data_IF_167767220623
#
_entry.id   IF_167767220623
#
_cell.length_a   1.000
_cell.length_b   1.000
_cell.length_c   1.000
_cell.angle_alpha   90.00
_cell.angle_beta   90.00
_cell.angle_gamma   90.00
#
_symmetry.space_group_name_H-M   'P 1'
#
loop_
_entity.id
_entity.type
_entity.pdbx_description
1 polymer ?
#
# COMPACT_ATOMS: atom_id res chain seq x y z
N UNK A 1 18.33 19.89 -3.86
CA UNK A 1 17.14 19.75 -3.55
C UNK A 1 17.16 18.04 -2.80
N UNK A 2 16.46 19.01 -1.91
CA UNK A 2 16.56 17.63 -1.24
C UNK A 2 15.82 16.88 -1.17
N UNK A 3 16.19 15.60 -1.35
CA UNK A 3 15.25 13.84 -0.91
C UNK A 3 14.44 13.92 -0.30
N UNK A 4 12.56 14.08 -0.70
CA UNK A 4 12.03 13.92 0.29
C UNK A 4 11.45 12.48 -0.10
N UNK A 5 12.16 11.99 1.62
CA UNK A 5 12.27 10.36 1.60
C UNK A 5 11.58 10.00 1.49
N UNK A 6 10.98 8.87 0.50
CA UNK A 6 10.34 8.19 0.06
C UNK A 6 9.00 7.45 1.06
N UNK A 7 7.89 7.32 0.87
CA UNK A 7 6.82 7.05 2.11
C UNK A 7 7.16 5.64 1.43
N UNK A 8 7.43 4.36 1.60
CA UNK A 8 7.70 3.09 1.10
C UNK A 8 6.93 2.43 2.42
N UNK A 9 6.17 1.43 1.89
CA UNK A 9 5.44 0.52 2.52
C UNK A 9 5.52 -0.62 2.08
N UNK A 10 5.11 -1.84 2.53
CA UNK A 10 5.60 -2.96 1.99
C UNK A 10 4.22 -4.15 2.61
N UNK A 11 3.73 -4.70 2.18
CA UNK A 11 2.01 -5.56 2.28
C UNK A 11 2.50 -6.87 1.33
N UNK A 12 1.58 -7.77 1.98
CA UNK A 12 1.89 -8.90 1.20
C UNK A 12 0.09 -9.17 1.22
N UNK A 13 -0.16 -9.59 0.23
CA UNK A 13 -2.00 -10.05 -0.37
C UNK A 13 -1.63 -11.34 -1.12
N UNK A 14 -3.13 -11.64 -0.81
CA UNK A 14 -3.73 -13.14 -1.51
C UNK A 14 -4.42 -13.03 -2.85
N UNK A 15 -4.16 -13.65 -4.05
CA UNK A 15 -5.10 -13.84 -4.78
C UNK A 15 -5.90 -15.15 -5.39
N UNK A 16 -6.57 -14.88 -5.98
CA UNK A 16 -7.57 -15.95 -6.23
C UNK A 16 -6.97 -16.71 -7.62
N UNK A 17 -5.46 -16.17 -8.16
CA UNK A 17 -5.13 -17.06 -9.57
C UNK A 17 -3.77 -16.31 -9.31
N UNK A 18 -2.45 -16.89 -10.49
CA UNK A 18 -1.17 -16.64 -10.44
C UNK A 18 -1.16 -15.36 -9.95
N UNK A 19 -0.01 -15.29 -8.82
CA UNK A 19 0.56 -14.29 -8.85
C UNK A 19 1.19 -13.83 -9.03
N UNK A 20 2.29 -14.58 -10.42
CA UNK A 20 3.41 -14.65 -10.95
C UNK A 20 3.12 -13.36 -12.71
N UNK A 21 1.76 -13.79 -12.86
CA UNK A 21 1.09 -12.91 -13.89
C UNK A 21 0.66 -11.74 -13.51
N UNK A 22 0.21 -11.88 -12.04
CA UNK A 22 -0.29 -10.37 -11.60
C UNK A 22 1.10 -9.28 -10.94
N UNK A 23 2.01 -9.84 -10.91
CA UNK A 23 3.34 -9.46 -10.92
C UNK A 23 4.20 -9.08 -12.02
N UNK A 24 4.14 -9.56 -13.05
CA UNK A 24 4.41 -8.93 -14.67
C UNK A 24 3.28 -8.05 -15.03
N UNK A 25 1.91 -8.14 -14.53
CA UNK A 25 0.86 -6.95 -15.50
C UNK A 25 1.61 -5.83 -14.17
N UNK A 26 1.89 -6.00 -13.46
CA UNK A 26 2.63 -5.10 -12.41
C UNK A 26 3.76 -4.21 -12.61
N UNK A 27 4.49 -4.75 -13.46
CA UNK A 27 5.76 -4.28 -14.26
C UNK A 27 5.50 -2.81 -14.53
N UNK A 28 6.28 -2.10 -14.15
CA UNK A 28 6.68 -0.71 -14.81
C UNK A 28 5.34 0.82 -14.46
N UNK A 29 4.54 -0.32 -13.20
CA UNK A 29 3.47 1.02 -12.31
C UNK A 29 4.31 1.64 -11.74
N UNK A 30 4.13 3.06 -12.13
CA UNK A 30 5.06 3.97 -11.44
C UNK A 30 4.45 3.84 -10.07
N UNK A 31 5.69 4.32 -9.11
CA UNK A 31 5.71 3.86 -7.72
C UNK A 31 5.91 2.85 -7.05
N UNK A 32 5.78 1.81 -7.54
CA UNK A 32 5.65 0.17 -7.17
C UNK A 32 7.55 0.58 -7.08
N UNK A 33 8.26 -0.14 -5.96
CA UNK A 33 9.24 -0.78 -5.89
C UNK A 33 9.77 -1.81 -6.01
N UNK A 34 8.82 -2.73 -5.52
CA UNK A 34 8.92 -4.27 -5.52
C UNK A 34 7.96 -5.29 -6.15
N UNK A 35 7.89 -5.83 -6.14
CA UNK A 35 6.62 -6.89 -6.86
C UNK A 35 7.32 -8.25 -7.04
N UNK A 36 6.81 -8.99 -6.36
CA UNK A 36 7.24 -10.78 -6.22
C UNK A 36 5.84 -11.43 -6.59
N UNK A 37 6.01 -12.14 -7.44
CA UNK A 37 4.39 -13.15 -6.99
C UNK A 37 5.08 -14.48 -7.33
N UNK A 38 4.41 -15.08 -6.15
CA UNK A 38 5.03 -16.64 -6.21
C UNK A 38 3.54 -17.47 -5.70
N UNK A 39 2.96 -18.01 -6.47
CA UNK A 39 1.79 -19.31 -6.73
C UNK A 39 0.34 -18.41 -6.39
N UNK A 40 -0.44 -18.15 -5.29
CA UNK A 40 -1.41 -16.98 -4.88
C UNK A 40 -0.88 -15.79 -3.94
N UNK A 41 0.41 -15.93 -3.81
CA UNK A 41 0.99 -14.97 -2.82
C UNK A 41 1.61 -13.64 -3.67
N UNK A 42 1.06 -12.50 -3.66
CA UNK A 42 1.38 -11.12 -4.02
C UNK A 42 2.70 -10.44 -2.93
N UNK A 43 3.98 -10.34 -3.09
CA UNK A 43 4.58 -9.34 -2.00
C UNK A 43 4.40 -8.34 -2.66
N UNK A 44 4.28 -6.84 -2.25
CA UNK A 44 4.29 -5.46 -3.03
C UNK A 44 5.54 -4.90 -1.65
N UNK A 45 6.32 -4.31 -2.38
CA UNK A 45 6.63 -2.83 -1.74
C UNK A 45 6.05 -1.76 -3.12
N UNK A 46 5.79 -0.76 -2.38
CA UNK A 46 5.79 0.93 -2.94
C UNK A 46 5.35 2.81 -2.01
N UNK A 47 5.70 2.99 -2.94
CA UNK A 47 5.59 4.89 -2.51
C UNK A 47 3.96 5.11 -2.24
N UNK A 48 3.59 5.79 -0.55
CA UNK A 48 2.23 5.83 -0.93
C UNK A 48 2.12 6.76 -1.28
N UNK A 49 2.57 8.06 -2.04
CA UNK A 49 2.87 9.55 -2.63
C UNK A 49 2.28 9.10 -4.18
N UNK A 50 2.48 7.64 -4.85
CA UNK A 50 2.57 7.49 -6.06
C UNK A 50 1.84 6.87 -6.47
N UNK A 51 1.35 5.61 -5.63
CA UNK A 51 0.81 4.26 -5.92
C UNK A 51 0.01 4.10 -4.20
N UNK A 52 -1.28 3.80 -4.53
CA UNK A 52 -2.07 2.74 -3.24
C UNK A 52 -2.50 1.37 -3.90
N UNK A 53 -2.82 0.87 -2.81
CA UNK A 53 -3.38 -0.56 -2.76
C UNK A 53 -3.96 -0.34 -3.81
N UNK A 54 -5.73 -0.11 -3.92
CA UNK A 54 -6.62 0.00 -5.12
C UNK A 54 -6.28 0.24 -6.28
N UNK A 55 -5.43 1.46 -7.05
CA UNK A 55 -4.69 1.50 -8.19
C UNK A 55 -4.15 0.35 -8.28
N UNK A 56 -3.21 -0.82 -7.41
CA UNK A 56 -2.11 -1.98 -7.89
C UNK A 56 -3.41 -3.07 -7.86
N UNK A 57 -4.35 -2.69 -7.29
CA UNK A 57 -5.44 -4.02 -6.98
C UNK A 57 -6.71 -3.82 -8.39
N UNK A 58 -6.56 -2.79 -9.14
CA UNK A 58 -7.19 -2.53 -10.54
C UNK A 58 -6.24 -3.16 -11.07
N UNK A 59 -5.17 -2.69 -11.53
CA UNK A 59 -4.22 -3.68 -12.71
C UNK A 59 -3.76 -4.88 -12.26
N UNK A 60 -3.89 -5.63 -11.41
CA UNK A 60 -4.15 -6.98 -11.01
C UNK A 60 -5.33 -7.56 -11.96
N UNK A 61 -6.94 -6.72 -11.29
CA UNK A 61 -8.23 -7.17 -11.87
C UNK A 61 -8.16 -6.92 -13.50
N UNK A 62 -7.41 -6.06 -14.13
CA UNK A 62 -7.50 -5.67 -15.45
C UNK A 62 -6.45 -7.01 -15.99
N UNK A 63 -5.61 -7.44 -15.42
CA UNK A 63 -4.77 -8.62 -16.20
C UNK A 63 -5.57 -10.28 -15.76
N UNK A 64 -6.52 -9.71 -15.24
CA UNK A 64 -7.56 -11.39 -14.97
C UNK A 64 -7.78 -11.49 -13.62
N UNK A 65 -6.52 -11.60 -13.11
CA UNK A 65 -6.23 -11.72 -11.70
C UNK A 65 -7.30 -11.34 -10.86
N UNK A 66 -7.72 -12.10 -9.81
CA UNK A 66 -8.78 -11.27 -8.57
C UNK A 66 -8.23 -11.74 -7.55
N UNK A 67 -8.58 -10.71 -6.40
CA UNK A 67 -7.67 -10.73 -5.28
C UNK A 67 -8.44 -11.81 -4.45
N UNK A 68 -8.24 -12.47 -3.44
CA UNK A 68 -9.23 -13.35 -2.62
C UNK A 68 -9.76 -13.03 -2.31
N UNK A 69 -11.28 -13.75 -2.30
CA UNK A 69 -12.84 -13.20 -1.41
C UNK A 69 -13.04 -13.59 -0.03
N UNK A 70 -11.98 -14.55 0.53
CA UNK A 70 -12.14 -14.61 2.18
C UNK A 70 -12.36 -13.66 2.74
N UNK A 71 -13.15 -13.69 3.67
CA UNK A 71 -13.41 -12.78 5.41
C UNK A 71 -12.08 -12.41 5.47
N UNK A 72 -11.47 -13.34 5.62
CA UNK A 72 -9.61 -12.75 6.44
C UNK A 72 -8.88 -12.30 5.23
N UNK A 73 -9.27 -12.51 3.96
CA UNK A 73 -8.21 -11.51 2.77
C UNK A 73 -8.91 -10.02 2.89
N UNK A 74 -10.20 -9.95 2.88
CA UNK A 74 -10.96 -8.58 2.77
C UNK A 74 -10.60 -8.14 3.83
N UNK A 75 -10.75 -8.08 5.29
CA UNK A 75 -10.15 -7.61 6.53
C UNK A 75 -8.65 -7.44 5.91
N UNK A 76 -7.80 -8.00 5.92
CA UNK A 76 -6.25 -7.83 5.60
C UNK A 76 -6.29 -6.58 4.93
N UNK A 77 -6.90 -6.84 3.68
CA UNK A 77 -6.93 -5.73 2.42
C UNK A 77 -7.32 -4.12 3.03
N UNK A 78 -8.48 -4.33 4.22
CA UNK A 78 -9.25 -2.96 4.54
C UNK A 78 -8.01 -2.61 5.62
N UNK A 79 -7.38 -3.51 6.80
CA UNK A 79 -6.43 -3.38 7.55
C UNK A 79 -5.14 -2.28 6.52
N UNK A 80 -4.89 -2.63 6.01
CA UNK A 80 -3.96 -2.32 4.81
C UNK A 80 -3.98 -0.77 4.51
N UNK A 81 -5.15 -0.94 4.02
CA UNK A 81 -5.71 0.26 3.79
C UNK A 81 -6.06 1.80 4.53
N UNK A 82 -6.09 1.07 5.97
CA UNK A 82 -6.36 1.85 7.02
C UNK A 82 -4.53 2.29 7.32
N UNK A 83 -4.36 1.30 7.44
CA UNK A 83 -2.70 1.91 7.96
C UNK A 83 -1.81 2.66 6.95
N UNK A 84 -2.06 2.26 5.61
CA UNK A 84 -1.37 3.48 4.34
C UNK A 84 -2.12 4.75 4.18
N UNK A 85 -3.14 4.65 4.48
CA UNK A 85 -3.93 6.21 4.98
C UNK A 85 -3.38 6.96 6.34
N UNK A 86 -3.34 6.19 7.37
CA UNK A 86 -2.66 6.69 8.75
C UNK A 86 -1.23 6.91 8.06
N UNK A 87 -0.62 6.25 6.92
CA UNK A 87 0.85 6.62 7.19
C UNK A 87 1.82 7.98 6.17
N UNK A 88 0.11 7.88 5.12
CA UNK A 88 0.05 9.39 4.05
C UNK A 88 0.03 10.25 5.05
N UNK A 89 -1.07 10.42 6.18
CA UNK A 89 -1.94 11.38 6.47
C UNK A 89 -0.84 12.18 7.76
N UNK A 90 -0.24 11.11 8.14
CA UNK A 90 1.12 11.65 9.36
C UNK A 90 2.58 12.19 8.57
N UNK A 91 2.26 11.51 7.22
CA UNK A 91 3.26 12.34 6.93
C UNK A 91 3.10 13.79 6.14
N UNK A 92 1.90 13.57 5.82
CA UNK A 92 1.39 14.99 5.19
C UNK A 92 0.98 16.36 6.07
N UNK A 93 -0.05 15.82 7.41
CA UNK A 93 0.32 16.86 8.63
C UNK A 93 1.14 17.97 8.64
N UNK A 94 0.85 19.32 8.57
CA UNK A 94 2.25 19.90 9.17
C UNK A 94 2.14 19.80 10.81
N UNK A 95 2.66 18.96 11.24
CA UNK A 95 2.90 19.03 12.97
C UNK A 95 1.95 19.97 13.54
N UNK A 96 0.57 19.32 14.08
CA UNK A 96 -0.32 20.41 14.38
C UNK A 96 0.50 19.55 16.33
N UNK A 97 0.68 20.63 16.94
CA UNK A 97 1.95 20.10 18.02
C UNK A 97 0.76 18.85 18.89
N UNK A 98 1.29 17.99 19.15
CA UNK A 98 0.92 16.95 19.78
C UNK A 98 0.10 17.59 21.17
N UNK A 99 -1.58 17.08 20.75
CA UNK A 99 -2.48 17.53 21.94
C UNK A 99 -2.12 17.06 23.63
N UNK A 100 -1.06 16.66 23.72
CA UNK A 100 -0.40 16.11 25.24
C UNK A 100 0.67 17.10 25.65
N UNK A 101 0.40 18.53 24.86
CA UNK A 101 1.84 19.47 25.19
C UNK A 101 0.81 20.38 25.88
N UNK A 102 0.85 20.75 27.81
CA UNK A 102 0.50 21.34 28.28
C UNK A 102 0.28 22.79 28.15
N UNK A 103 -0.47 23.62 27.48
CA UNK A 103 -0.18 24.87 27.67
C UNK A 103 1.16 25.74 28.52
N UNK A 104 2.01 26.14 28.02
CA UNK A 104 2.60 26.70 29.12
C UNK A 104 2.23 27.63 30.45
N UNK A 105 1.65 27.55 31.45
CA UNK A 105 1.30 28.28 32.23
C UNK A 105 1.56 29.64 31.71
N UNK A 106 0.60 30.97 32.17
CA UNK A 106 0.94 32.34 32.17
C UNK A 106 1.74 32.15 33.47
#
# INVERSE_FOLDING_TARGET
MDKVAALEVRHRISLAGSAEIAAAALAGLPGLVQVEGRGQRLDLAYDLRLVNLDSILTVVRLAGIQPKTSMLARLHRAWIRFTDDNALSSATDPGHGCCSRPPKGR
#
